data_IF_576063968872
#
_entry.id   IF_576063968872
#
_cell.length_a   1.000
_cell.length_b   1.000
_cell.length_c   1.000
_cell.angle_alpha   90.00
_cell.angle_beta   90.00
_cell.angle_gamma   90.00
#
_symmetry.space_group_name_H-M   'P 1'
#
loop_
_entity.id
_entity.type
_entity.pdbx_description
1 polymer ?
#
# COMPACT_ATOMS: atom_id res chain seq x y z
N UNK A 1 5.32 -14.08 -1.80
CA UNK A 1 6.71 -13.54 -2.01
C UNK A 1 6.74 -12.30 -1.97
N UNK A 2 7.67 -11.45 -1.41
CA UNK A 2 7.63 -10.06 -1.19
C UNK A 2 8.44 -9.23 -2.53
N UNK A 3 8.01 -8.54 -2.84
CA UNK A 3 8.74 -8.01 -4.18
C UNK A 3 9.76 -6.34 -3.63
N UNK A 4 10.83 -6.90 -3.45
CA UNK A 4 12.04 -5.88 -3.15
C UNK A 4 11.81 -4.28 -4.06
N UNK A 5 11.89 -4.77 -5.19
CA UNK A 5 11.78 -3.36 -6.23
C UNK A 5 10.82 -3.40 -6.37
N UNK A 6 9.51 -3.17 -5.28
CA UNK A 6 8.21 -2.86 -5.72
C UNK A 6 7.58 -1.40 -6.55
N UNK A 7 9.17 -0.69 -6.42
CA UNK A 7 8.34 0.84 -7.32
C UNK A 7 8.48 0.22 -9.04
N UNK A 8 9.75 -0.83 -8.99
CA UNK A 8 9.81 -1.20 -10.30
C UNK A 8 8.12 -1.81 -10.77
N UNK A 9 7.53 -2.02 -9.80
CA UNK A 9 6.46 -3.02 -10.61
C UNK A 9 4.77 -2.16 -10.10
N UNK A 10 5.08 -1.02 -9.56
CA UNK A 10 3.69 -0.07 -9.21
C UNK A 10 3.45 0.43 -10.06
N UNK A 11 1.83 0.06 -10.69
CA UNK A 11 0.56 0.15 -11.40
C UNK A 11 0.61 2.04 -12.21
N UNK A 12 1.40 2.78 -10.81
CA UNK A 12 1.10 4.26 -10.95
C UNK A 12 2.42 5.11 -11.33
N UNK A 13 2.94 3.83 -11.76
CA UNK A 13 4.49 4.42 -12.21
C UNK A 13 4.91 5.59 -13.42
N UNK A 14 3.88 4.79 -14.75
CA UNK A 14 3.80 5.78 -15.72
C UNK A 14 2.47 7.04 -15.78
N UNK A 15 1.67 7.07 -14.33
CA UNK A 15 0.85 8.14 -14.38
C UNK A 15 1.75 9.49 -14.17
N UNK A 16 0.58 10.36 -14.79
CA UNK A 16 1.38 11.73 -14.31
C UNK A 16 1.37 12.12 -12.86
N UNK A 17 2.48 12.91 -12.67
CA UNK A 17 2.68 13.01 -10.67
C UNK A 17 1.39 13.62 -10.49
N UNK A 18 0.95 14.73 -11.53
CA UNK A 18 -0.29 16.19 -10.90
C UNK A 18 -1.25 14.76 -10.25
N UNK A 19 -1.78 14.05 -10.92
CA UNK A 19 -3.06 13.44 -10.71
C UNK A 19 -2.78 12.09 -9.79
N UNK A 20 -1.73 11.81 -9.08
CA UNK A 20 -1.11 11.24 -7.71
C UNK A 20 -1.09 11.76 -6.73
N UNK A 21 -0.47 13.36 -6.74
CA UNK A 21 -0.45 14.07 -5.30
C UNK A 21 -2.04 14.99 -5.05
N UNK A 22 -3.04 14.74 -5.77
CA UNK A 22 -4.31 15.47 -5.67
C UNK A 22 -4.61 15.72 -4.15
N UNK A 23 -5.44 16.18 -3.72
CA UNK A 23 -6.29 16.40 -2.09
C UNK A 23 -7.75 16.18 -2.17
N UNK A 24 -8.07 15.61 -1.00
CA UNK A 24 -10.00 15.75 -0.86
C UNK A 24 -10.86 14.86 -1.70
N UNK A 25 -11.70 14.75 -2.37
CA UNK A 25 -12.59 13.85 -3.12
C UNK A 25 -11.68 13.63 -3.96
N UNK A 26 -10.42 13.96 -4.81
CA UNK A 26 -10.56 13.74 -5.75
C UNK A 26 -8.98 12.31 -5.50
N UNK A 27 -8.54 12.08 -4.69
CA UNK A 27 -7.80 11.38 -4.26
C UNK A 27 -8.59 9.95 -4.37
N UNK A 28 -10.02 9.42 -4.29
CA UNK A 28 -10.29 8.67 -4.81
C UNK A 28 -10.03 8.23 -6.60
N UNK A 29 -9.68 8.88 -7.49
CA UNK A 29 -9.28 8.60 -8.45
C UNK A 29 -7.52 8.14 -8.79
N UNK A 30 -7.14 8.50 -7.75
CA UNK A 30 -5.40 8.04 -6.95
C UNK A 30 -5.81 6.59 -6.65
N UNK A 31 -6.92 6.40 -5.96
CA UNK A 31 -7.42 5.33 -5.30
C UNK A 31 -7.28 3.95 -6.27
N UNK A 32 -8.25 4.34 -7.10
CA UNK A 32 -8.38 3.25 -8.05
C UNK A 32 -7.46 2.69 -8.84
N UNK A 33 -6.02 3.48 -9.34
CA UNK A 33 -5.33 3.22 -9.65
C UNK A 33 -4.24 1.90 -8.88
N UNK A 34 -4.45 2.31 -7.46
CA UNK A 34 -3.99 0.85 -6.71
C UNK A 34 -4.68 0.47 -6.59
N UNK A 35 -6.39 0.04 -6.91
CA UNK A 35 -7.06 -1.56 -7.25
C UNK A 35 -6.81 -2.86 -8.38
N UNK A 36 -6.15 -3.38 -7.63
CA UNK A 36 -5.08 -4.30 -8.99
C UNK A 36 -3.77 -4.04 -9.14
N UNK A 37 -3.05 -3.09 -8.64
CA UNK A 37 -1.23 -3.13 -8.30
C UNK A 37 -1.27 -3.98 -7.84
N UNK A 38 -0.09 -4.59 -7.99
CA UNK A 38 0.30 -5.72 -8.04
C UNK A 38 1.51 -5.56 -6.85
N UNK A 39 1.88 -4.51 -6.42
CA UNK A 39 2.57 -4.21 -5.32
C UNK A 39 2.02 -3.15 -4.33
N UNK A 40 0.58 -2.91 -4.13
CA UNK A 40 0.17 -2.53 -3.45
C UNK A 40 0.38 -2.56 -1.87
N UNK A 41 0.23 -3.67 -1.72
CA UNK A 41 1.29 -4.05 0.05
C UNK A 41 2.17 -3.32 0.42
N UNK A 42 3.10 -3.41 -0.46
CA UNK A 42 4.96 -3.17 -0.38
C UNK A 42 4.86 -1.75 -0.45
N UNK A 43 3.96 -0.68 -0.91
CA UNK A 43 3.82 0.54 -1.67
C UNK A 43 3.22 0.76 -0.26
N UNK A 44 2.56 -0.05 0.70
CA UNK A 44 1.58 0.94 2.02
C UNK A 44 2.67 0.73 3.63
N UNK A 45 3.25 -0.49 2.93
CA UNK A 45 4.40 -0.60 4.07
C UNK A 45 5.35 0.62 3.95
N UNK A 46 5.98 0.74 2.85
CA UNK A 46 6.83 1.58 2.83
C UNK A 46 6.47 2.87 3.28
N UNK A 47 5.38 3.73 2.98
CA UNK A 47 4.39 4.38 3.40
C UNK A 47 4.13 4.66 5.05
N UNK A 48 3.89 3.68 5.30
CA UNK A 48 3.45 3.57 6.55
C UNK A 48 5.25 3.28 7.65
N UNK A 49 5.82 3.02 7.62
CA UNK A 49 6.93 2.70 8.15
C UNK A 49 7.83 4.38 7.74
N UNK A 50 7.92 4.52 6.90
CA UNK A 50 8.66 6.04 6.21
C UNK A 50 7.89 6.83 7.14
N UNK A 51 6.33 6.89 7.83
CA UNK A 51 5.68 7.86 8.03
C UNK A 51 4.92 9.58 6.81
N UNK A 52 5.34 8.23 5.33
CA UNK A 52 4.88 9.55 4.44
C UNK A 52 3.94 10.70 4.72
N UNK A 53 4.06 11.76 4.69
CA UNK A 53 2.58 12.34 4.60
C UNK A 53 1.49 13.07 3.26
N UNK A 54 1.85 12.62 3.02
CA UNK A 54 1.38 13.24 1.38
C UNK A 54 0.97 12.19 0.67
N UNK A 55 0.01 12.21 -0.18
CA UNK A 55 -0.64 11.75 -1.62
C UNK A 55 -1.08 10.49 -0.85
N UNK A 56 -2.06 9.33 -1.93
CA UNK A 56 -2.34 8.14 -2.11
C UNK A 56 -0.95 7.26 -2.37
N UNK A 57 -0.44 6.38 -1.00
CA UNK A 57 -0.01 5.08 -1.17
C UNK A 57 -0.81 4.04 -0.26
N UNK A 58 -0.69 3.00 -0.77
CA UNK A 58 -1.03 1.39 -0.89
C UNK A 58 -2.67 1.28 -0.97
N UNK A 59 -3.18 2.63 -2.03
CA UNK A 59 -4.53 2.77 -2.12
C UNK A 59 -5.25 3.43 -0.90
N UNK A 60 -4.45 3.62 0.25
CA UNK A 60 -4.69 4.62 1.62
C UNK A 60 -4.33 6.28 1.44
N UNK A 61 -5.46 7.19 1.69
CA UNK A 61 -4.80 8.25 1.74
C UNK A 61 -4.30 8.58 3.37
N UNK A 62 -3.42 9.30 3.06
CA UNK A 62 -2.87 10.44 3.97
C UNK A 62 -3.77 10.06 5.64
N UNK A 63 -4.86 10.13 5.69
CA UNK A 63 -5.63 10.45 6.95
C UNK A 63 -6.21 9.20 7.10
N UNK A 64 -5.91 7.89 6.35
CA UNK A 64 -6.30 6.64 6.55
C UNK A 64 -5.20 6.19 6.95
N UNK A 65 -3.79 6.31 6.77
CA UNK A 65 -2.93 5.84 7.31
C UNK A 65 -2.36 6.51 8.98
N UNK A 66 -2.93 7.47 8.83
CA UNK A 66 -2.29 8.15 9.96
C UNK A 66 -3.29 7.83 11.40
N UNK A 67 -4.99 7.19 10.58
CA UNK A 67 -5.43 6.75 11.94
C UNK A 67 -4.99 5.27 12.01
N UNK A 68 -4.64 4.33 10.92
CA UNK A 68 -4.43 3.14 11.04
C UNK A 68 -2.94 3.27 11.93
N UNK A 69 -1.81 4.37 11.72
CA UNK A 69 -0.75 4.09 12.51
C UNK A 69 -1.45 4.53 14.11
N UNK A 70 -2.06 5.31 14.43
CA UNK A 70 -2.89 5.76 15.77
C UNK A 70 -3.66 4.52 16.75
N UNK A 71 -4.01 3.29 15.11
CA UNK A 71 -4.79 2.55 16.08
C UNK A 71 -3.85 1.01 16.29
N UNK A 72 -2.45 1.60 15.92
CA UNK A 72 -1.55 0.22 15.86
C UNK A 72 -0.04 1.12 16.36
N UNK A 73 -0.08 1.39 17.95
CA UNK A 73 1.33 1.92 17.78
C UNK A 73 2.26 0.88 18.34
N UNK A 74 1.54 -0.22 18.78
CA UNK A 74 2.72 -1.26 19.06
C UNK A 74 3.06 -2.09 17.59
N UNK A 75 3.38 -1.84 16.41
CA UNK A 75 3.86 -2.06 15.46
C UNK A 75 5.07 -1.37 14.94
N UNK A 76 6.05 -2.27 14.93
CA UNK A 76 7.32 -1.08 14.56
C UNK A 76 7.77 -1.62 13.53
N UNK A 77 7.37 -2.35 12.61
CA UNK A 77 7.90 -2.99 11.27
C UNK A 77 6.43 -3.28 10.52
N UNK A 78 5.92 -2.49 9.29
CA UNK A 78 4.77 -2.62 9.06
C UNK A 78 5.53 -3.33 7.84
N UNK A 79 6.49 -3.09 7.23
CA UNK A 79 7.00 -4.78 6.65
C UNK A 79 7.33 -5.74 6.82
N UNK A 80 7.19 -6.25 8.06
CA UNK A 80 7.41 -7.70 8.70
C UNK A 80 5.79 -7.93 8.76
N UNK A 81 4.74 -7.21 9.48
CA UNK A 81 3.11 -7.66 10.04
C UNK A 81 2.91 -8.07 8.54
N UNK A 82 2.91 -7.15 7.37
CA UNK A 82 2.75 -7.13 6.20
C UNK A 82 2.88 -7.96 5.24
N UNK A 83 3.97 -8.20 4.95
CA UNK A 83 4.50 -9.40 4.89
C UNK A 83 4.13 -10.95 4.71
N UNK A 84 4.77 -11.26 6.28
CA UNK A 84 3.42 -12.09 7.04
C UNK A 84 2.05 -12.73 6.54
N UNK A 85 1.20 -11.27 6.69
CA UNK A 85 0.00 -11.42 6.41
C UNK A 85 0.19 -11.83 4.87
N UNK A 86 0.70 -11.07 3.89
CA UNK A 86 0.70 -11.56 2.54
C UNK A 86 1.09 -12.72 2.16
N UNK A 87 1.56 -13.48 2.97
CA UNK A 87 2.32 -14.88 2.72
C UNK A 87 1.31 -15.97 3.31
N UNK A 88 0.75 -15.37 4.41
CA UNK A 88 -0.32 -16.38 4.92
C UNK A 88 -1.29 -16.43 3.51
N UNK A 89 -1.88 -15.40 3.27
CA UNK A 89 -3.27 -15.37 2.27
C UNK A 89 -2.69 -15.83 1.16
N UNK A 90 -2.05 -15.74 0.38
CA UNK A 90 -1.14 -16.45 -0.76
C UNK A 90 -1.05 -18.00 -1.05
N UNK A 91 -0.59 -18.46 0.72
CA UNK A 91 -0.35 -19.81 0.59
C UNK A 91 -2.05 -20.13 1.16
N UNK A 92 -2.58 -19.47 2.04
CA UNK A 92 -4.51 -19.69 1.65
C UNK A 92 -4.95 -20.34 0.09
N UNK A 93 -4.70 -18.93 -0.60
CA UNK A 93 -5.22 -19.14 -1.47
C UNK A 93 -4.80 -20.34 -2.25
N UNK A 94 -3.74 -20.53 -2.40
CA UNK A 94 -3.42 -21.73 -3.05
C UNK A 94 -3.74 -22.99 -2.81
N UNK A 95 -4.18 -23.21 -1.46
CA UNK A 95 -5.04 -24.32 -0.98
C UNK A 95 -6.33 -24.55 -1.21
N UNK A 96 -7.07 -23.20 -1.65
CA UNK A 96 -8.55 -23.29 -2.15
C UNK A 96 -8.11 -23.28 -3.42
N UNK A 97 -7.13 -22.95 -4.31
CA UNK A 97 -7.01 -23.36 -5.94
C UNK A 97 -7.10 -24.84 -6.12
N UNK A 98 -6.20 -25.54 -5.70
CA UNK A 98 -6.16 -27.19 -5.44
C UNK A 98 -6.90 -27.96 -5.42
#
# INVERSE_FOLDING_TARGET
MWITDWTSRAACRGADPDALFVQGAAQNRAKLICRGCPVRTECLADALDNRIEFGVWGGMTERERRALLRRRPDVESWRDLLESAKEEYERTNELIAG
#
